data_IF_371188622647
#
_entry.id   IF_371188622647
#
_cell.length_a   1.000
_cell.length_b   1.000
_cell.length_c   1.000
_cell.angle_alpha   90.00
_cell.angle_beta   90.00
_cell.angle_gamma   90.00
#
_symmetry.space_group_name_H-M   'P 1'
#
loop_
_entity.id
_entity.type
_entity.pdbx_description
1 polymer ?
#
# COMPACT_ATOMS: atom_id res chain seq x y z
N UNK A 1 21.35 19.71 24.83
CA UNK A 1 21.35 19.65 23.52
C UNK A 1 21.81 17.82 22.56
N UNK A 2 20.11 17.58 23.33
CA UNK A 2 20.33 16.05 22.17
C UNK A 2 19.03 15.63 21.79
N UNK A 3 18.57 16.57 20.66
CA UNK A 3 17.74 16.28 19.67
C UNK A 3 17.81 14.50 18.71
N UNK A 4 17.05 13.79 19.66
CA UNK A 4 16.97 12.50 18.70
C UNK A 4 16.39 12.79 17.82
N UNK A 5 16.58 13.00 16.68
CA UNK A 5 16.67 13.35 15.16
C UNK A 5 15.41 11.94 14.93
N UNK A 6 13.95 11.76 15.45
CA UNK A 6 13.56 10.46 15.02
C UNK A 6 13.29 10.12 13.43
N UNK A 7 14.71 10.17 12.78
CA UNK A 7 14.66 9.10 11.39
C UNK A 7 13.36 8.32 11.47
N UNK A 8 12.58 8.96 10.08
CA UNK A 8 10.98 7.97 10.01
C UNK A 8 11.31 6.83 9.36
N UNK A 9 11.13 6.08 10.79
CA UNK A 9 10.84 4.00 10.83
C UNK A 9 10.22 3.91 9.16
N UNK A 10 11.11 3.47 8.60
CA UNK A 10 10.43 3.27 7.22
C UNK A 10 9.77 1.89 7.21
N UNK A 11 8.44 2.04 6.81
CA UNK A 11 7.22 1.49 7.62
C UNK A 11 7.64 0.55 6.18
N UNK A 12 8.04 0.18 4.84
CA UNK A 12 8.03 -0.96 4.18
C UNK A 12 9.33 -0.71 3.58
N UNK A 13 10.20 -1.31 4.20
CA UNK A 13 11.50 -1.82 3.76
C UNK A 13 11.87 -2.74 2.91
N UNK A 14 12.22 -3.16 1.85
CA UNK A 14 12.04 -3.90 1.45
C UNK A 14 13.23 -4.79 0.92
N UNK A 15 12.93 -5.98 1.36
CA UNK A 15 14.29 -7.27 1.45
C UNK A 15 14.33 -8.30 0.48
N UNK A 16 15.11 -9.21 -0.01
CA UNK A 16 16.83 -8.45 0.76
C UNK A 16 17.31 -6.91 0.06
N UNK A 17 18.11 -6.50 0.89
CA UNK A 17 18.63 -5.80 0.74
C UNK A 17 20.71 -6.24 0.25
N UNK A 18 21.21 -5.15 -0.37
CA UNK A 18 22.47 -5.36 -0.62
C UNK A 18 22.59 -7.04 -1.69
N UNK A 19 21.65 -6.93 -2.81
CA UNK A 19 21.47 -7.96 -3.53
C UNK A 19 22.64 -8.82 -3.95
N UNK A 20 23.96 -8.24 -4.31
CA UNK A 20 24.85 -8.72 -4.93
C UNK A 20 26.11 -8.32 -3.79
N UNK A 21 26.07 -7.73 -3.03
CA UNK A 21 26.90 -7.81 -1.86
C UNK A 21 27.55 -8.86 -1.42
N UNK A 22 27.12 -9.81 -1.09
CA UNK A 22 27.27 -11.13 -0.27
C UNK A 22 28.56 -11.95 -0.58
N UNK A 23 29.95 -11.84 0.15
CA UNK A 23 31.11 -12.84 -0.52
C UNK A 23 30.41 -14.23 -0.13
N UNK A 24 31.24 -15.04 -1.43
CA UNK A 24 31.14 -16.46 -1.70
C UNK A 24 31.72 -16.91 -0.82
N UNK A 25 31.57 -18.45 -0.24
CA UNK A 25 31.93 -19.41 0.72
C UNK A 25 33.29 -19.31 0.03
N UNK A 26 34.31 -19.73 0.96
CA UNK A 26 35.31 -20.49 0.43
C UNK A 26 35.98 -21.58 -0.54
N UNK A 27 34.55 -22.40 -0.08
CA UNK A 27 34.61 -23.89 -0.76
C UNK A 27 34.49 -23.39 -2.49
N UNK A 28 33.75 -22.50 -2.85
CA UNK A 28 33.98 -22.33 -4.58
C UNK A 28 34.72 -21.68 -5.00
N UNK A 29 35.99 -22.50 -5.54
CA UNK A 29 36.88 -21.91 -5.98
C UNK A 29 36.81 -21.96 -7.60
N UNK A 30 35.65 -22.10 -8.52
CA UNK A 30 35.45 -22.49 -9.62
C UNK A 30 33.71 -21.84 -9.83
N UNK A 31 33.67 -21.44 -11.10
CA UNK A 31 32.27 -20.70 -11.36
C UNK A 31 32.08 -19.72 -10.64
N UNK A 32 32.78 -18.67 -10.11
CA UNK A 32 32.18 -17.74 -8.52
C UNK A 32 31.28 -16.81 -9.41
N UNK A 33 31.45 -16.50 -10.83
CA UNK A 33 30.82 -15.30 -11.43
C UNK A 33 29.57 -16.07 -11.69
N UNK A 34 29.02 -17.29 -11.85
CA UNK A 34 27.93 -17.99 -12.09
C UNK A 34 27.31 -18.16 -10.51
N UNK A 35 28.01 -18.02 -9.79
CA UNK A 35 27.11 -18.38 -8.59
C UNK A 35 26.58 -17.15 -7.97
N UNK A 36 27.61 -15.87 -8.61
CA UNK A 36 27.31 -14.18 -7.74
C UNK A 36 26.17 -14.24 -8.77
N UNK A 37 26.19 -14.64 -9.61
CA UNK A 37 24.84 -14.63 -10.90
C UNK A 37 23.60 -14.77 -10.55
N UNK A 38 23.68 -16.13 -10.12
CA UNK A 38 22.81 -16.58 -9.57
C UNK A 38 22.04 -16.25 -8.60
N UNK A 39 22.97 -16.29 -7.34
CA UNK A 39 22.59 -15.57 -6.12
C UNK A 39 21.84 -13.75 -6.31
N UNK A 40 22.37 -13.40 -7.31
CA UNK A 40 22.02 -11.90 -7.67
C UNK A 40 20.43 -11.96 -8.15
N UNK A 41 20.22 -13.27 -8.97
CA UNK A 41 18.80 -13.23 -9.43
C UNK A 41 18.18 -13.78 -8.27
N UNK A 42 18.02 -14.65 -7.76
CA UNK A 42 17.69 -15.04 -6.88
C UNK A 42 16.87 -14.19 -5.79
N UNK A 43 18.07 -13.41 -5.15
CA UNK A 43 17.81 -12.14 -4.41
C UNK A 43 17.11 -10.98 -5.01
N UNK A 44 16.99 -10.58 -6.64
CA UNK A 44 15.96 -9.73 -7.16
C UNK A 44 14.50 -10.20 -7.05
N UNK A 45 14.81 -11.72 -7.52
CA UNK A 45 12.93 -12.25 -7.15
C UNK A 45 12.70 -12.24 -6.17
N UNK A 46 13.53 -12.44 -5.03
CA UNK A 46 13.04 -11.99 -3.38
C UNK A 46 12.29 -10.54 -3.32
N UNK A 47 13.45 -9.66 -3.84
CA UNK A 47 13.22 -8.47 -3.57
C UNK A 47 12.43 -7.73 -4.30
N UNK A 48 11.62 -8.10 -5.64
CA UNK A 48 10.72 -7.90 -5.79
C UNK A 48 9.16 -8.78 -5.39
N UNK A 49 9.69 -9.87 -4.80
CA UNK A 49 8.06 -10.81 -3.98
C UNK A 49 7.49 -9.79 -2.71
N UNK A 50 9.10 -9.37 -2.22
CA UNK A 50 8.48 -8.24 -1.23
C UNK A 50 8.10 -7.11 -1.15
N UNK A 51 8.66 -6.57 -2.60
CA UNK A 51 7.81 -5.08 -3.05
C UNK A 51 6.85 -5.73 -3.57
N UNK A 52 5.61 -6.49 -4.24
CA UNK A 52 4.33 -6.94 -4.65
C UNK A 52 3.41 -7.15 -3.46
N UNK A 53 4.29 -7.67 -2.40
CA UNK A 53 3.37 -7.80 -0.73
C UNK A 53 3.24 -7.12 -0.36
N UNK A 54 4.40 -5.06 -0.42
CA UNK A 54 3.88 -3.91 0.06
C UNK A 54 2.99 -3.34 -1.03
N UNK A 55 2.98 -3.61 -2.21
CA UNK A 55 2.19 -2.94 -3.05
C UNK A 55 0.45 -3.34 -2.56
N UNK A 56 0.56 -4.54 -2.34
CA UNK A 56 -1.04 -5.18 -2.21
C UNK A 56 -1.36 -4.50 -0.71
N UNK A 57 -0.23 -4.44 0.35
CA UNK A 57 -0.79 -4.11 1.40
C UNK A 57 -1.21 -2.49 1.36
N UNK A 58 -0.96 -1.59 0.59
CA UNK A 58 -0.88 -0.80 -0.46
C UNK A 58 -2.18 -0.46 -1.04
N UNK A 59 -2.69 -1.22 -1.88
CA UNK A 59 -3.95 -0.83 -2.66
C UNK A 59 -4.86 -1.57 -1.58
N UNK A 60 -4.68 -2.66 -1.16
CA UNK A 60 -5.53 -3.06 -0.09
C UNK A 60 -6.23 -2.12 1.29
N UNK A 61 -5.00 -1.14 1.50
CA UNK A 61 -5.41 -0.19 2.27
C UNK A 61 -6.37 1.25 1.59
N UNK A 62 -5.87 1.06 0.72
CA UNK A 62 -6.88 2.06 -0.37
C UNK A 62 -8.13 2.02 -0.93
N UNK A 63 -7.94 0.61 -0.98
CA UNK A 63 -9.39 -0.30 -2.01
C UNK A 63 -10.56 0.06 -0.47
N UNK A 64 -10.18 -0.30 0.86
CA UNK A 64 -11.05 -0.56 2.34
C UNK A 64 -11.63 0.70 2.13
N UNK A 65 -11.08 1.83 2.42
CA UNK A 65 -10.87 3.33 2.36
C UNK A 65 -12.41 3.55 1.41
N UNK A 66 -11.46 3.12 -0.38
CA UNK A 66 -13.06 3.53 -0.67
C UNK A 66 -14.48 2.80 -0.43
N UNK A 67 -13.82 1.63 -0.12
CA UNK A 67 -15.49 1.28 0.59
C UNK A 67 -16.24 2.06 1.42
N UNK A 68 -15.54 1.81 2.28
CA UNK A 68 -16.19 2.66 3.20
C UNK A 68 -16.37 4.18 2.90
N UNK A 69 -16.02 4.59 2.39
CA UNK A 69 -16.37 6.35 1.39
C UNK A 69 -17.64 5.24 1.19
N UNK A 70 -17.51 5.20 -0.05
CA UNK A 70 -18.64 4.87 -0.73
C UNK A 70 -20.12 4.99 -0.48
N UNK A 71 -19.60 3.21 1.04
CA UNK A 71 -20.60 3.61 1.74
C UNK A 71 -21.34 4.53 2.52
N UNK A 72 -20.48 5.16 3.19
CA UNK A 72 -20.86 6.78 3.79
C UNK A 72 -21.77 7.52 2.60
N UNK A 73 -21.09 8.01 1.38
CA UNK A 73 -21.60 8.54 0.15
C UNK A 73 -23.39 8.02 0.04
N UNK A 74 -23.19 6.58 0.05
CA UNK A 74 -24.47 5.88 -0.46
C UNK A 74 -25.67 6.63 0.85
N UNK A 75 -25.17 6.54 2.54
CA UNK A 75 -25.66 6.94 3.42
C UNK A 75 -26.42 8.34 3.09
N UNK A 76 -25.04 9.36 2.86
CA UNK A 76 -25.83 10.44 2.36
C UNK A 76 -26.33 10.87 1.61
N UNK A 77 -26.55 10.21 0.84
CA UNK A 77 -27.42 9.90 -0.87
C UNK A 77 -28.66 10.13 -0.28
N UNK A 78 -29.04 8.87 0.29
CA UNK A 78 -30.43 8.69 0.58
C UNK A 78 -31.31 9.85 2.15
N UNK A 79 -30.15 10.33 2.31
CA UNK A 79 -30.40 11.27 3.42
C UNK A 79 -30.90 12.55 2.70
N UNK A 80 -29.87 12.99 1.62
CA UNK A 80 -30.56 14.59 0.79
C UNK A 80 -31.85 14.04 0.11
N UNK A 81 -31.87 12.77 -0.57
CA UNK A 81 -33.40 12.45 -1.72
C UNK A 81 -34.49 12.78 -0.39
N UNK A 82 -33.97 11.74 0.70
CA UNK A 82 -35.67 12.11 1.85
C UNK A 82 -35.95 13.53 2.08
N UNK A 83 -34.69 14.40 2.37
CA UNK A 83 -34.59 16.01 2.56
C UNK A 83 -35.34 16.33 1.23
N UNK A 84 -35.31 16.08 -0.28
CA UNK A 84 -35.33 16.67 -1.09
C UNK A 84 -36.50 16.54 -0.99
N UNK A 85 -37.53 15.42 -0.92
CA UNK A 85 -38.53 14.94 -1.15
C UNK A 85 -39.44 15.89 -0.31
N UNK A 86 -39.28 15.86 1.20
CA UNK A 86 -39.87 16.47 1.98
C UNK A 86 -40.17 18.28 2.11
N UNK A 87 -38.63 18.46 1.54
CA UNK A 87 -38.95 20.15 0.75
C UNK A 87 -39.97 20.11 -0.05
N UNK A 88 -39.83 19.42 -0.65
CA UNK A 88 -40.38 19.57 -1.91
C UNK A 88 -42.42 19.72 -1.31
N UNK A 89 -42.82 18.69 -0.80
CA UNK A 89 -43.84 18.55 -0.54
C UNK A 89 -44.32 19.88 0.48
N UNK A 90 -43.48 20.34 1.48
CA UNK A 90 -43.99 21.41 2.04
C UNK A 90 -44.27 22.76 1.44
N UNK A 91 -42.70 23.09 0.52
CA UNK A 91 -42.93 23.68 -1.14
C UNK A 91 -44.75 24.00 -1.54
N UNK A 92 -45.02 22.25 -2.25
CA UNK A 92 -46.57 22.32 -2.37
C UNK A 92 -47.32 22.44 -1.52
N UNK A 93 -47.10 22.38 -0.19
CA UNK A 93 -48.59 22.41 1.07
C UNK A 93 -48.55 24.32 1.65
N UNK A 94 -47.67 25.07 1.27
CA UNK A 94 -47.70 26.50 1.06
C UNK A 94 -48.37 27.02 -0.07
N UNK A 95 -48.50 26.33 -1.09
CA UNK A 95 -48.78 26.98 -2.23
C UNK A 95 -50.44 26.91 -2.86
N UNK A 96 -51.17 26.26 -1.64
CA UNK A 96 -52.51 25.71 -1.56
C UNK A 96 -52.84 27.05 -0.59
#
# INVERSE_FOLDING_TARGET
MSGDDEMPLTKRAISPVDVSLHRLPSSIQQDELECVANGTLANLIRQLSSLSRHAEHIFGEVYHEAVKLDHKTNTLSQRIERLTHKVTQLDYTQEQ
#
